data_IF_800905137393
#
_entry.id   IF_800905137393
#
_cell.length_a   1.000
_cell.length_b   1.000
_cell.length_c   1.000
_cell.angle_alpha   90.00
_cell.angle_beta   90.00
_cell.angle_gamma   90.00
#
_symmetry.space_group_name_H-M   'P 1'
#
loop_
_entity.id
_entity.type
_entity.pdbx_description
1 polymer ?
#
# COMPACT_ATOMS: atom_id res chain seq x y z
N UNK A 1 -12.44 -10.53 16.80
CA UNK A 1 -11.05 -11.51 16.64
C UNK A 1 -10.11 -10.43 16.78
N UNK A 2 -8.90 -10.91 17.77
CA UNK A 2 -7.51 -9.83 18.25
C UNK A 2 -6.94 -10.65 17.12
N UNK A 3 -6.00 -10.21 16.11
CA UNK A 3 -5.27 -10.69 15.59
C UNK A 3 -3.96 -10.82 16.01
N UNK A 4 -3.48 -12.41 16.44
CA UNK A 4 -2.38 -12.65 17.22
C UNK A 4 -1.09 -12.49 16.68
N UNK A 5 -0.14 -11.40 16.62
CA UNK A 5 0.79 -11.20 15.43
C UNK A 5 1.38 -12.17 16.27
N UNK A 6 2.36 -13.45 15.67
CA UNK A 6 3.04 -14.14 15.91
C UNK A 6 4.75 -13.66 15.63
N UNK A 7 5.78 -13.38 16.26
CA UNK A 7 6.71 -13.04 16.51
C UNK A 7 7.79 -13.50 15.74
N UNK A 8 7.93 -15.10 15.74
CA UNK A 8 8.10 -15.98 15.08
C UNK A 8 8.06 -16.15 13.72
N UNK A 9 6.67 -16.00 13.06
CA UNK A 9 6.60 -16.22 11.82
C UNK A 9 7.10 -14.98 11.33
N UNK A 10 7.04 -13.50 11.72
CA UNK A 10 8.10 -12.56 11.50
C UNK A 10 9.43 -12.50 11.33
N UNK A 11 9.56 -13.00 12.29
CA UNK A 11 11.77 -13.60 11.48
C UNK A 11 11.66 -14.68 11.34
N UNK A 12 10.42 -15.69 10.65
CA UNK A 12 10.86 -16.89 9.56
C UNK A 12 10.65 -15.97 8.22
N UNK A 13 10.01 -15.04 7.91
CA UNK A 13 9.27 -14.44 7.13
C UNK A 13 10.23 -13.71 6.70
N UNK A 14 11.33 -12.64 7.26
CA UNK A 14 12.59 -11.90 7.32
C UNK A 14 12.26 -10.77 7.33
N UNK A 15 11.33 -10.53 8.08
CA UNK A 15 10.75 -8.76 8.65
C UNK A 15 11.87 -8.13 9.26
N UNK A 16 12.64 -8.77 10.43
CA UNK A 16 13.78 -8.16 10.88
C UNK A 16 14.99 -7.61 10.17
N UNK A 17 14.69 -8.29 8.83
CA UNK A 17 15.84 -7.29 7.85
C UNK A 17 15.58 -5.56 7.51
N UNK A 18 16.17 -4.89 7.73
CA UNK A 18 15.93 -3.28 7.48
C UNK A 18 17.30 -2.95 6.49
N UNK A 19 17.56 -1.73 6.28
CA UNK A 19 18.31 -1.25 5.53
C UNK A 19 20.10 -1.42 5.17
N UNK A 20 21.11 -1.19 4.47
CA UNK A 20 22.10 -0.97 4.71
C UNK A 20 22.57 0.49 5.70
N UNK A 21 23.52 0.41 6.72
CA UNK A 21 23.75 1.43 7.84
C UNK A 21 24.36 2.42 6.70
N UNK A 22 24.27 2.27 5.51
CA UNK A 22 24.82 3.57 4.77
C UNK A 22 23.54 4.29 4.31
N UNK A 23 22.37 3.80 4.42
CA UNK A 23 21.06 4.11 3.69
C UNK A 23 20.24 3.91 4.37
N UNK A 24 20.60 4.93 5.64
CA UNK A 24 19.09 4.75 6.86
C UNK A 24 18.72 6.17 7.34
N UNK A 25 17.42 6.01 7.91
CA UNK A 25 17.37 7.45 8.84
C UNK A 25 17.95 7.74 10.02
N UNK A 26 18.21 8.70 10.58
CA UNK A 26 18.51 8.44 12.16
C UNK A 26 17.62 8.43 13.25
N UNK A 27 16.36 8.66 12.55
CA UNK A 27 14.81 8.66 12.84
C UNK A 27 14.46 7.77 13.24
N UNK A 28 15.45 6.08 12.59
CA UNK A 28 14.96 5.04 12.54
C UNK A 28 15.64 4.28 13.96
N UNK A 29 16.79 5.34 14.30
CA UNK A 29 17.57 4.33 15.68
C UNK A 29 16.92 3.97 16.97
N UNK A 30 15.35 4.04 17.31
CA UNK A 30 14.79 3.77 18.46
C UNK A 30 14.11 2.29 17.85
N UNK A 31 13.88 1.90 16.48
CA UNK A 31 13.23 0.89 15.84
C UNK A 31 14.40 -0.32 15.57
N UNK A 32 15.75 -0.06 15.21
CA UNK A 32 16.85 -0.85 15.18
C UNK A 32 17.29 -1.70 16.66
N UNK A 33 17.28 -2.93 16.44
CA UNK A 33 17.79 -3.29 17.33
C UNK A 33 19.26 -3.80 17.70
N UNK A 34 19.86 -4.31 16.75
CA UNK A 34 21.84 -4.33 16.47
C UNK A 34 21.93 -4.04 15.08
N UNK A 35 23.17 -4.07 14.65
CA UNK A 35 23.61 -4.03 13.08
C UNK A 35 24.56 -5.81 13.17
N UNK A 36 24.41 -6.32 12.13
CA UNK A 36 24.93 -7.45 11.32
C UNK A 36 25.05 -7.12 9.49
N UNK A 37 26.35 -7.67 9.46
CA UNK A 37 26.96 -7.62 8.12
C UNK A 37 26.84 -6.14 7.33
N UNK A 38 26.75 -4.99 8.21
CA UNK A 38 26.49 -3.64 7.45
C UNK A 38 25.24 -3.49 6.90
N UNK A 39 24.07 -4.46 7.58
CA UNK A 39 22.78 -4.16 7.87
C UNK A 39 21.88 -3.82 8.94
N UNK A 40 20.90 -3.21 9.17
CA UNK A 40 20.23 -3.16 10.19
C UNK A 40 19.39 -3.88 10.68
N UNK A 41 19.54 -4.94 11.69
CA UNK A 41 18.18 -5.44 12.19
C UNK A 41 17.31 -4.45 12.91
N UNK A 42 15.83 -5.02 12.45
CA UNK A 42 14.66 -4.11 13.08
C UNK A 42 14.20 -4.89 14.63
N UNK A 43 14.20 -4.37 15.15
CA UNK A 43 13.28 -4.78 16.57
C UNK A 43 12.10 -5.54 16.31
N UNK A 44 11.88 -6.58 16.31
CA UNK A 44 10.13 -7.27 15.85
C UNK A 44 9.40 -7.16 17.17
N UNK A 45 10.00 -7.05 18.37
CA UNK A 45 8.66 -6.36 19.31
C UNK A 45 8.38 -5.34 19.24
N UNK A 46 9.06 -4.29 18.84
CA UNK A 46 8.50 -3.28 18.84
C UNK A 46 7.79 -2.99 17.56
N UNK A 47 7.52 -4.03 15.92
CA UNK A 47 7.22 -3.66 14.89
C UNK A 47 5.85 -4.14 15.97
N UNK A 48 5.65 -5.57 16.87
CA UNK A 48 4.48 -6.35 17.00
C UNK A 48 3.68 -4.85 17.64
N UNK A 49 3.69 -4.24 18.42
CA UNK A 49 3.62 -3.39 19.76
C UNK A 49 3.07 -2.20 18.72
N UNK A 50 3.35 -2.14 17.55
CA UNK A 50 3.22 -1.03 16.32
C UNK A 50 1.73 -1.77 15.85
N UNK A 51 2.43 -3.32 15.40
CA UNK A 51 0.76 -3.56 15.13
C UNK A 51 0.15 -3.49 15.63
N UNK A 52 -0.17 -3.88 16.94
CA UNK A 52 -1.14 -4.23 17.94
C UNK A 52 -1.81 -2.28 17.91
N UNK A 53 -1.31 -1.40 18.08
CA UNK A 53 -2.04 -0.17 18.07
C UNK A 53 -2.31 0.15 16.95
N UNK A 54 -1.98 -0.02 15.61
CA UNK A 54 -2.49 0.06 14.21
C UNK A 54 -4.04 -0.80 13.68
N UNK A 55 -4.10 -1.96 14.18
CA UNK A 55 -4.74 -2.86 13.91
C UNK A 55 -6.50 -2.36 14.51
N UNK A 56 -6.56 -1.89 16.00
CA UNK A 56 -7.96 -1.46 16.26
C UNK A 56 -8.63 -0.03 15.71
N UNK A 57 -7.34 0.43 15.06
CA UNK A 57 -7.58 2.15 14.44
C UNK A 57 -7.88 1.45 13.17
N UNK A 58 -7.48 0.81 12.14
CA UNK A 58 -8.06 -0.04 11.20
C UNK A 58 -9.44 -0.20 11.39
N UNK A 59 -9.27 -1.38 12.52
CA UNK A 59 -10.65 -2.31 12.28
C UNK A 59 -12.02 -0.90 12.38
N UNK A 60 -12.12 0.27 13.53
CA UNK A 60 -12.51 1.07 13.89
C UNK A 60 -13.10 2.20 12.55
N UNK A 61 -11.89 1.93 11.78
CA UNK A 61 -12.01 2.69 10.68
C UNK A 61 -13.13 2.36 10.02
N UNK A 62 -13.17 0.83 9.20
CA UNK A 62 -13.93 -0.08 8.82
C UNK A 62 -15.13 -0.27 9.44
N UNK A 63 -15.37 -0.48 10.82
CA UNK A 63 -16.61 -0.64 10.81
C UNK A 63 -17.27 0.91 11.30
N UNK A 64 -16.89 2.03 11.01
CA UNK A 64 -17.70 3.22 10.44
C UNK A 64 -17.93 3.86 9.44
N UNK A 65 -17.62 2.43 8.09
CA UNK A 65 -18.55 2.38 6.77
C UNK A 65 -17.26 3.36 5.93
N UNK A 66 -15.90 3.57 6.65
CA UNK A 66 -14.59 4.33 5.65
C UNK A 66 -14.16 3.09 4.79
N UNK A 67 -13.58 3.51 4.04
CA UNK A 67 -12.26 2.74 3.19
C UNK A 67 -10.79 2.87 3.38
N UNK A 68 -10.26 1.83 3.32
CA UNK A 68 -8.78 1.42 3.75
C UNK A 68 -8.31 1.43 1.53
N UNK A 69 -7.37 2.88 2.04
CA UNK A 69 -6.66 2.29 0.52
C UNK A 69 -5.65 1.52 0.83
N UNK A 70 -4.77 0.60 -0.30
CA UNK A 70 -3.96 -0.37 0.21
C UNK A 70 -3.26 0.24 -1.03
N UNK A 71 -2.00 0.31 -0.88
CA UNK A 71 -0.71 1.12 -1.55
C UNK A 71 0.38 0.23 -1.74
N UNK A 72 0.66 -0.83 -2.94
CA UNK A 72 1.75 -1.27 -2.93
C UNK A 72 2.51 -1.02 -4.45
N UNK A 73 2.84 -0.40 -4.41
CA UNK A 73 4.14 -0.46 -5.49
C UNK A 73 5.18 -0.96 -6.09
N UNK A 74 5.52 -1.16 -5.14
CA UNK A 74 6.92 -2.39 -5.18
C UNK A 74 6.78 -3.77 -5.80
N UNK A 75 7.35 -3.93 -6.93
CA UNK A 75 7.43 -5.34 -7.83
C UNK A 75 7.10 -6.26 -7.11
N UNK A 76 7.79 -6.67 -5.55
CA UNK A 76 7.70 -7.76 -4.89
C UNK A 76 6.30 -7.65 -4.33
N UNK A 77 5.48 -6.72 -3.90
CA UNK A 77 4.47 -6.30 -3.15
C UNK A 77 2.84 -6.79 -4.16
N UNK A 78 3.51 -6.19 -5.29
CA UNK A 78 2.25 -5.62 -6.21
C UNK A 78 0.95 -6.75 -6.00
N UNK A 79 1.77 -8.07 -6.19
CA UNK A 79 0.75 -8.71 -6.40
C UNK A 79 -0.32 -9.54 -4.94
N UNK A 80 0.28 -9.79 -4.05
CA UNK A 80 0.15 -9.86 -2.70
C UNK A 80 -0.78 -9.10 -2.24
N UNK A 81 -1.00 -7.51 -2.11
CA UNK A 81 -0.94 -6.12 -2.16
C UNK A 81 -2.56 -6.04 -3.06
N UNK A 82 -2.53 -6.42 -4.08
CA UNK A 82 -3.59 -6.52 -4.91
C UNK A 82 -4.71 -7.89 -4.54
N UNK A 83 -4.18 -8.91 -4.11
CA UNK A 83 -5.06 -9.92 -3.75
C UNK A 83 -5.82 -9.88 -2.26
N UNK A 84 -4.98 -9.25 -1.64
CA UNK A 84 -4.89 -8.77 -0.04
C UNK A 84 -6.49 -7.86 0.03
N UNK A 85 -6.07 -6.96 -0.79
CA UNK A 85 -7.09 -5.50 -1.08
C UNK A 85 -8.58 -6.05 -1.64
N UNK A 86 -8.55 -6.94 -2.66
CA UNK A 86 -9.81 -7.61 -3.44
C UNK A 86 -10.12 -8.92 -2.67
N UNK A 87 -9.50 -9.60 -1.57
CA UNK A 87 -10.24 -10.41 -0.65
C UNK A 87 -10.90 -9.43 0.36
N UNK A 88 -10.75 -8.48 0.67
CA UNK A 88 -11.27 -7.27 1.85
C UNK A 88 -12.17 -6.46 1.18
N UNK A 89 -12.69 -6.63 -0.59
CA UNK A 89 -13.26 -5.37 -0.88
C UNK A 89 -12.69 -4.25 -0.56
N UNK A 90 -11.63 -3.40 -0.43
CA UNK A 90 -11.40 -2.43 -0.34
C UNK A 90 -10.67 -1.77 -1.95
N UNK A 91 -10.46 -0.77 -1.91
CA UNK A 91 -9.61 0.30 -3.06
C UNK A 91 -8.07 -0.34 -3.12
N UNK A 92 -7.59 -0.45 -3.82
CA UNK A 92 -5.71 -0.63 -4.07
C UNK A 92 -5.46 0.18 -4.95
N UNK A 93 -3.72 0.41 -4.80
CA UNK A 93 -2.96 1.11 -6.35
C UNK A 93 -1.98 0.50 -5.71
N UNK A 94 -1.86 -0.75 -7.24
CA UNK A 94 -0.39 -1.57 -7.46
C UNK A 94 0.74 -1.02 -8.71
N UNK A 95 0.02 -0.29 -9.34
CA UNK A 95 0.46 0.18 -10.31
C UNK A 95 1.31 1.37 -10.30
N UNK A 96 1.64 2.77 -10.51
CA UNK A 96 2.19 3.84 -10.58
C UNK A 96 1.45 4.52 -9.32
N UNK A 97 1.77 5.05 -8.58
CA UNK A 97 0.81 6.39 -7.53
C UNK A 97 1.27 7.81 -8.70
N UNK A 98 0.09 8.12 -9.10
CA UNK A 98 -0.08 9.39 -10.17
C UNK A 98 -0.12 10.59 -8.64
N UNK A 99 0.81 11.21 -9.24
CA UNK A 99 1.14 12.78 -8.25
C UNK A 99 -0.56 13.66 -8.39
N UNK A 100 -0.48 14.03 -7.50
CA UNK A 100 -1.78 14.77 -7.34
C UNK A 100 -3.80 13.56 -6.64
N UNK A 101 -3.01 12.51 -7.22
CA UNK A 101 -4.37 11.30 -6.81
C UNK A 101 -5.37 12.11 -5.67
N UNK A 102 -5.02 12.71 -4.20
CA UNK A 102 -5.99 12.89 -2.85
C UNK A 102 -5.59 14.71 -3.00
N UNK A 103 -4.74 15.09 -3.56
CA UNK A 103 -4.40 16.76 -3.40
C UNK A 103 -5.24 17.25 -4.54
N UNK A 104 -5.02 16.76 -5.83
CA UNK A 104 -5.15 17.90 -7.13
C UNK A 104 -6.57 17.05 -7.63
N UNK A 105 -7.66 16.45 -6.63
CA UNK A 105 -9.01 15.92 -7.27
C UNK A 105 -10.10 16.14 -8.41
N UNK A 106 -9.82 17.95 -8.70
CA UNK A 106 -10.30 18.20 -9.83
C UNK A 106 -9.95 17.59 -11.08
N UNK A 107 -8.66 18.27 -11.37
CA UNK A 107 -7.95 17.67 -12.58
C UNK A 107 -7.92 15.87 -12.89
N UNK A 108 -8.06 15.37 -11.81
CA UNK A 108 -8.14 13.77 -11.76
C UNK A 108 -9.47 13.29 -11.81
N UNK A 109 -10.41 14.09 -11.61
CA UNK A 109 -11.60 13.53 -11.89
C UNK A 109 -11.81 13.94 -13.24
N UNK A 110 -11.33 15.09 -13.76
CA UNK A 110 -11.49 15.81 -15.11
C UNK A 110 -10.96 14.85 -16.09
N UNK A 111 -9.73 13.73 -15.83
CA UNK A 111 -9.59 12.73 -16.67
C UNK A 111 -10.02 11.56 -16.75
N UNK A 112 -10.72 11.63 -15.24
CA UNK A 112 -11.75 10.20 -15.56
C UNK A 112 -13.38 10.32 -16.11
N UNK A 113 -13.45 11.26 -16.06
CA UNK A 113 -14.47 11.55 -17.25
C UNK A 113 -14.02 11.53 -18.65
N UNK A 114 -12.93 11.99 -18.51
CA UNK A 114 -12.71 12.43 -20.35
C UNK A 114 -12.70 10.56 -20.82
N UNK A 115 -11.91 9.70 -19.89
CA UNK A 115 -11.66 7.99 -19.85
C UNK A 115 -13.04 7.67 -20.17
N UNK A 116 -13.86 8.32 -19.62
CA UNK A 116 -15.07 7.37 -19.39
C UNK A 116 -15.93 7.55 -20.87
N UNK A 117 -15.85 9.03 -21.21
CA UNK A 117 -16.35 9.68 -22.86
C UNK A 117 -15.49 9.06 -23.95
N UNK A 118 -14.60 8.64 -23.76
CA UNK A 118 -13.55 7.88 -24.66
C UNK A 118 -14.12 6.16 -24.49
N UNK A 119 -14.27 5.85 -23.85
CA UNK A 119 -14.67 4.17 -23.63
C UNK A 119 -16.33 4.32 -24.43
N UNK A 120 -17.36 5.13 -23.75
CA UNK A 120 -18.08 5.28 -24.85
C UNK A 120 -18.13 5.86 -26.21
N UNK A 121 -17.34 6.33 -26.39
CA UNK A 121 -17.14 6.56 -28.04
C UNK A 121 -16.48 5.15 -28.65
N UNK A 122 -15.85 4.50 -27.98
CA UNK A 122 -15.15 3.45 -28.68
C UNK A 122 -16.56 2.17 -29.13
N UNK A 123 -17.15 2.19 -27.97
CA UNK A 123 -18.05 0.91 -27.78
C UNK A 123 -19.28 1.76 -29.36
N UNK A 124 -19.86 2.96 -29.01
CA UNK A 124 -20.74 3.47 -30.12
C UNK A 124 -19.93 3.50 -31.81
N UNK A 125 -18.76 2.99 -31.41
CA UNK A 125 -18.00 3.44 -32.89
C UNK A 125 -18.04 4.37 -33.52
N UNK A 126 -18.07 5.17 -32.82
CA UNK A 126 -18.37 6.87 -33.04
C UNK A 126 -16.55 7.53 -33.39
N UNK A 127 -15.54 6.79 -33.18
CA UNK A 127 -14.42 6.84 -32.80
C UNK A 127 -13.83 6.29 -34.35
N UNK A 128 -14.06 5.46 -34.90
CA UNK A 128 -13.55 4.87 -35.78
C UNK A 128 -13.97 5.55 -37.06
N UNK A 129 -15.35 6.28 -36.90
CA UNK A 129 -15.82 6.85 -37.68
C UNK A 129 -15.18 8.15 -38.46
N UNK A 130 -14.17 8.89 -36.91
CA UNK A 130 -13.89 10.33 -36.86
C UNK A 130 -12.31 9.83 -37.25
N UNK A 131 -11.91 8.85 -37.18
CA UNK A 131 -10.28 8.72 -37.25
C UNK A 131 -9.84 7.54 -38.44
N UNK A 132 -10.61 7.47 -39.31
CA UNK A 132 -10.23 6.52 -41.04
C UNK A 132 -10.49 7.08 -42.11
#
# INVERSE_FOLDING_TARGET
MSVEVDMKALFEAGVHFGHKTSRWHPKMAPYIHSKRQDSHIIDLAKTVEALDKALPFITKTVASGKKVLFVGTKKQAKDIVKAAAESAGQPFVVNRWIGGMLTNVTTTNAQIKKLRDLERRMDNGDLEKRYN
#
